data_IF_683056977642
#
_entry.id   IF_683056977642
#
_cell.length_a   1.000
_cell.length_b   1.000
_cell.length_c   1.000
_cell.angle_alpha   90.00
_cell.angle_beta   90.00
_cell.angle_gamma   90.00
#
_symmetry.space_group_name_H-M   'P 1'
#
loop_
_entity.id
_entity.type
_entity.pdbx_description
1 polymer ?
#
# COMPACT_ATOMS: atom_id res chain seq x y z
N UNK A 1 -1.54 -21.62 19.14
CA UNK A 1 -2.45 -22.13 18.03
C UNK A 1 -3.63 -21.41 19.14
N UNK A 2 -3.90 -20.20 19.28
CA UNK A 2 -4.94 -20.34 20.39
C UNK A 2 -6.33 -19.14 19.67
N UNK A 3 -7.27 -19.84 19.07
CA UNK A 3 -8.08 -19.84 18.31
C UNK A 3 -9.29 -19.28 18.93
N UNK A 4 -9.88 -19.43 20.08
CA UNK A 4 -10.36 -18.98 20.89
C UNK A 4 -10.96 -18.31 21.98
N UNK A 5 -10.15 -17.09 22.39
CA UNK A 5 -10.12 -15.95 23.40
C UNK A 5 -11.56 -14.52 22.85
N UNK A 6 -12.35 -14.44 23.69
CA UNK A 6 -13.33 -13.16 22.78
C UNK A 6 -12.12 -12.16 22.82
N UNK A 7 -11.54 -12.09 21.41
CA UNK A 7 -10.61 -11.04 21.30
C UNK A 7 -11.51 -9.28 21.50
N UNK A 8 -10.82 -8.50 22.00
CA UNK A 8 -10.18 -7.12 21.69
C UNK A 8 -10.14 -7.18 20.05
N UNK A 9 -10.74 -6.92 19.09
CA UNK A 9 -10.66 -6.98 17.75
C UNK A 9 -9.39 -6.64 17.37
N UNK A 10 -8.62 -6.08 17.43
CA UNK A 10 -7.21 -5.12 16.88
C UNK A 10 -6.29 -6.05 18.14
N UNK A 11 -4.97 -6.96 17.11
CA UNK A 11 -4.04 -7.01 17.87
C UNK A 11 -3.59 -6.43 19.20
N UNK A 12 -3.25 -4.83 18.77
CA UNK A 12 -2.77 -3.71 19.74
C UNK A 12 -4.26 -2.56 20.02
N UNK A 13 -4.07 -2.51 21.09
CA UNK A 13 -5.23 -1.58 21.52
C UNK A 13 -5.30 -0.13 20.92
N UNK A 14 -5.26 -0.06 19.44
CA UNK A 14 -5.15 1.35 19.08
C UNK A 14 -6.45 2.22 19.42
N UNK A 15 -7.32 1.68 19.74
CA UNK A 15 -8.54 2.39 20.31
C UNK A 15 -8.30 3.36 21.51
N UNK A 16 -7.29 3.02 22.27
CA UNK A 16 -6.60 3.75 23.38
C UNK A 16 -6.13 5.46 23.39
N UNK A 17 -5.52 4.85 21.63
CA UNK A 17 -4.86 6.23 21.21
C UNK A 17 -5.76 7.43 21.10
N UNK A 18 -5.22 8.76 21.41
CA UNK A 18 -5.84 9.66 21.17
C UNK A 18 -6.48 10.33 20.05
N UNK A 19 -7.42 9.75 19.40
CA UNK A 19 -7.72 10.46 17.84
C UNK A 19 -7.88 12.06 17.43
N UNK A 20 -7.41 12.89 16.66
CA UNK A 20 -7.73 14.00 15.87
C UNK A 20 -8.20 13.89 14.52
N UNK A 21 -8.70 14.62 13.97
CA UNK A 21 -9.32 14.97 12.77
C UNK A 21 -8.75 15.45 11.97
N UNK A 22 -7.43 16.12 11.74
CA UNK A 22 -6.09 16.22 11.00
C UNK A 22 -4.70 15.76 12.15
N UNK A 23 -4.11 15.31 10.96
CA UNK A 23 -3.12 15.04 11.52
C UNK A 23 -1.79 16.18 11.96
N UNK A 24 -1.49 15.99 13.32
CA UNK A 24 -0.55 16.88 13.89
C UNK A 24 0.50 17.63 13.67
N UNK A 25 0.77 17.72 12.08
CA UNK A 25 1.72 18.34 11.46
C UNK A 25 0.84 18.89 9.63
N UNK A 26 1.11 20.17 9.96
CA UNK A 26 0.39 21.01 9.17
C UNK A 26 0.30 20.28 7.59
N UNK A 27 -0.77 19.83 6.56
CA UNK A 27 -0.63 20.24 5.16
C UNK A 27 -1.79 20.82 4.32
N UNK A 28 -1.33 21.39 3.38
CA UNK A 28 -1.71 22.64 2.41
C UNK A 28 -1.83 21.80 1.50
N UNK A 29 -3.31 21.15 1.61
CA UNK A 29 -3.77 20.06 0.40
C UNK A 29 -3.21 20.57 -0.85
N UNK A 30 -4.04 22.15 -1.14
CA UNK A 30 -3.81 22.58 -2.27
C UNK A 30 -2.66 22.62 -2.93
N UNK A 31 -1.23 22.95 -2.20
CA UNK A 31 0.09 22.73 -2.60
C UNK A 31 0.42 21.48 -2.69
N UNK A 32 0.12 20.21 -2.20
CA UNK A 32 0.95 19.68 -2.40
C UNK A 32 0.47 19.20 -4.11
N UNK A 33 1.87 18.73 -4.71
CA UNK A 33 1.90 18.35 -6.02
C UNK A 33 1.65 16.61 -6.20
N UNK A 34 0.95 16.02 -6.96
CA UNK A 34 1.52 14.93 -7.42
C UNK A 34 2.94 14.57 -7.95
N UNK A 35 3.71 13.29 -8.10
CA UNK A 35 4.88 13.33 -8.22
C UNK A 35 4.86 12.16 -9.33
N UNK A 36 6.11 11.97 -10.41
CA UNK A 36 5.94 11.20 -10.99
C UNK A 36 6.80 10.05 -10.53
N UNK A 37 6.86 8.72 -10.92
CA UNK A 37 7.07 7.25 -10.31
C UNK A 37 8.38 7.39 -10.48
N UNK A 38 8.83 8.25 -11.84
CA UNK A 38 10.26 7.49 -12.65
C UNK A 38 11.42 8.57 -11.27
N UNK A 39 10.74 9.41 -10.78
CA UNK A 39 11.62 10.51 -9.95
C UNK A 39 12.02 9.84 -8.09
N UNK A 40 11.65 8.59 -7.94
CA UNK A 40 11.69 8.25 -6.58
C UNK A 40 13.41 7.70 -6.73
N UNK A 41 13.41 8.03 -5.88
CA UNK A 41 14.81 7.58 -5.40
C UNK A 41 15.54 6.18 -5.93
N UNK A 42 14.78 4.88 -5.85
CA UNK A 42 15.24 3.81 -6.58
C UNK A 42 15.19 3.92 -7.71
N UNK A 43 14.14 4.18 -8.43
CA UNK A 43 13.74 4.59 -9.73
C UNK A 43 14.97 5.26 -10.49
N UNK A 44 15.31 6.35 -10.16
CA UNK A 44 16.42 7.17 -10.18
C UNK A 44 17.88 6.34 -10.47
N UNK A 45 18.15 5.62 -9.17
CA UNK A 45 18.97 4.76 -9.22
C UNK A 45 19.35 3.37 -10.27
N UNK A 46 17.66 3.23 -10.85
CA UNK A 46 17.95 1.88 -11.34
C UNK A 46 18.10 2.61 -13.39
N UNK A 47 17.56 3.92 -13.32
CA UNK A 47 18.15 4.82 -14.59
C UNK A 47 19.24 4.77 -14.43
N UNK A 48 20.59 5.10 -13.38
CA UNK A 48 21.67 5.90 -13.77
C UNK A 48 21.96 7.04 -13.50
N UNK A 49 20.95 7.75 -12.50
CA UNK A 49 21.20 8.89 -12.36
C UNK A 49 22.20 9.52 -11.38
N UNK A 50 22.54 8.05 -10.42
CA UNK A 50 23.65 8.27 -9.08
C UNK A 50 24.54 7.62 -9.49
N UNK A 51 24.92 7.13 -11.06
CA UNK A 51 26.32 6.20 -11.55
C UNK A 51 26.21 4.90 -11.24
N UNK A 52 27.62 4.57 -12.03
CA UNK A 52 27.30 3.09 -12.48
C UNK A 52 27.20 2.21 -11.47
N UNK A 53 28.18 2.44 -10.08
CA UNK A 53 28.05 1.68 -8.65
C UNK A 53 26.97 1.09 -8.63
N UNK A 54 25.66 2.49 -7.93
CA UNK A 54 23.98 2.36 -7.52
C UNK A 54 23.39 1.81 -8.77
N UNK A 55 23.26 1.86 -9.93
CA UNK A 55 22.75 1.40 -10.83
C UNK A 55 22.85 -0.26 -11.18
N UNK A 56 24.29 -0.63 -10.76
CA UNK A 56 24.42 -2.18 -10.97
C UNK A 56 23.71 -2.85 -9.81
N UNK A 57 24.33 -1.95 -8.50
CA UNK A 57 23.59 -2.62 -7.14
C UNK A 57 21.99 -2.39 -6.66
N UNK A 58 21.27 -1.90 -7.90
CA UNK A 58 19.98 -1.44 -7.63
C UNK A 58 19.47 -2.79 -7.25
N UNK A 59 19.56 -3.61 -8.58
CA UNK A 59 18.89 -4.74 -8.89
C UNK A 59 19.26 -5.89 -7.09
N UNK A 60 20.76 -5.67 -6.75
CA UNK A 60 21.24 -6.81 -6.00
C UNK A 60 20.95 -6.61 -4.80
N UNK A 61 20.97 -5.39 -3.93
CA UNK A 61 21.02 -4.90 -2.78
C UNK A 61 20.46 -5.65 -1.92
N UNK A 62 19.05 -5.97 -2.50
CA UNK A 62 18.07 -6.78 -1.41
C UNK A 62 18.39 -8.23 -1.50
N UNK A 63 18.46 -9.03 -2.49
CA UNK A 63 18.54 -10.27 -2.48
C UNK A 63 19.78 -11.00 -2.14
N UNK A 64 20.61 -10.26 -1.63
CA UNK A 64 21.93 -10.59 -1.40
C UNK A 64 22.13 -11.77 -0.49
N UNK A 65 21.20 -11.61 0.45
CA UNK A 65 21.23 -13.42 1.27
C UNK A 65 20.22 -14.11 0.56
N UNK A 66 20.36 -15.26 0.67
CA UNK A 66 19.77 -16.37 0.30
C UNK A 66 17.84 -15.68 0.44
N UNK A 67 18.05 -15.80 1.95
CA UNK A 67 16.27 -15.68 2.70
C UNK A 67 15.86 -14.84 1.78
N UNK A 68 16.76 -13.67 1.89
CA UNK A 68 16.26 -12.42 0.81
C UNK A 68 15.95 -12.35 -0.38
N UNK A 69 16.44 -13.47 -1.07
CA UNK A 69 16.48 -13.50 -2.40
C UNK A 69 15.07 -14.40 -2.74
N UNK A 70 14.52 -15.37 -2.15
CA UNK A 70 13.38 -15.66 -2.11
C UNK A 70 12.40 -15.29 -1.66
N UNK A 71 12.00 -15.00 -0.69
CA UNK A 71 11.07 -13.62 -0.46
C UNK A 71 11.04 -12.70 -1.01
N UNK A 72 12.27 -11.81 -1.71
CA UNK A 72 11.77 -10.89 -3.14
C UNK A 72 11.41 -11.73 -4.37
N UNK A 73 11.45 -12.78 -4.88
CA UNK A 73 10.96 -13.64 -5.93
C UNK A 73 9.36 -13.92 -5.62
N UNK A 74 9.51 -14.58 -4.32
CA UNK A 74 7.52 -14.86 -4.27
C UNK A 74 7.30 -13.53 -4.40
N UNK A 75 7.38 -11.73 -3.46
CA UNK A 75 6.61 -11.05 -3.69
C UNK A 75 6.82 -10.48 -5.57
N UNK A 76 7.78 -10.84 -6.04
CA UNK A 76 7.52 -10.13 -7.51
C UNK A 76 6.39 -11.22 -7.93
N UNK A 77 6.27 -12.57 -7.60
CA UNK A 77 5.16 -13.34 -8.43
C UNK A 77 3.81 -12.79 -7.83
N UNK A 78 3.96 -12.22 -6.66
CA UNK A 78 2.12 -11.74 -6.21
C UNK A 78 1.83 -10.55 -6.91
N UNK A 79 2.84 -9.98 -7.46
CA UNK A 79 2.42 -8.56 -7.54
C UNK A 79 1.31 -8.88 -8.80
N UNK A 80 1.13 -9.42 -10.13
CA UNK A 80 0.38 -9.60 -10.90
C UNK A 80 -0.77 -9.85 -10.95
N UNK A 81 -1.11 -10.53 -9.40
CA UNK A 81 -2.52 -11.05 -8.72
C UNK A 81 -3.47 -9.70 -8.15
N UNK A 82 -2.65 -8.34 -8.26
CA UNK A 82 -3.14 -7.24 -6.98
C UNK A 82 -4.18 -6.75 -7.74
N UNK A 83 -4.16 -6.72 -8.94
CA UNK A 83 -5.57 -6.26 -10.18
C UNK A 83 -6.22 -7.50 -10.91
N UNK A 84 -7.21 -7.37 -11.90
CA UNK A 84 -7.58 -8.30 -12.15
C UNK A 84 -9.35 -8.21 -12.62
N UNK A 85 -9.69 -9.06 -12.92
CA UNK A 85 -11.19 -8.92 -13.53
C UNK A 85 -12.47 -8.86 -12.43
N UNK A 86 -13.36 -7.28 -12.37
CA UNK A 86 -13.80 -7.10 -11.64
C UNK A 86 -15.07 -8.04 -11.92
N UNK A 87 -15.86 -8.79 -10.97
CA UNK A 87 -16.87 -9.74 -11.13
C UNK A 87 -17.65 -8.65 -11.34
N UNK A 88 -19.08 -9.31 -12.64
CA UNK A 88 -20.18 -8.78 -13.12
C UNK A 88 -21.13 -8.54 -12.20
N UNK A 89 -21.12 -9.36 -11.36
CA UNK A 89 -22.25 -9.63 -10.64
C UNK A 89 -21.76 -9.19 -8.56
N UNK A 90 -22.59 -7.76 -8.46
CA UNK A 90 -22.18 -7.57 -6.83
C UNK A 90 -22.14 -8.91 -6.26
N UNK A 91 -21.83 -8.92 -5.07
CA UNK A 91 -21.81 -9.70 -3.60
C UNK A 91 -22.76 -8.89 -2.89
N UNK A 92 -23.97 -9.43 -1.98
CA UNK A 92 -24.74 -9.06 -1.26
C UNK A 92 -23.58 -8.27 -0.05
N UNK A 93 -23.71 -6.89 -0.46
CA UNK A 93 -22.97 -6.14 0.84
C UNK A 93 -24.01 -5.14 1.44
N UNK A 94 -23.84 -5.10 2.72
CA UNK A 94 -24.40 -4.26 3.80
C UNK A 94 -24.24 -2.57 3.28
N UNK A 95 -25.07 -1.56 2.92
CA UNK A 95 -25.04 -0.44 2.58
C UNK A 95 -24.59 0.22 3.52
N UNK A 96 -24.02 0.26 4.73
CA UNK A 96 -23.49 0.50 5.91
C UNK A 96 -22.35 0.88 6.01
N UNK A 97 -21.53 1.53 6.03
CA UNK A 97 -20.16 1.76 5.41
C UNK A 97 -19.38 1.37 7.26
N UNK A 98 -19.90 1.69 8.01
CA UNK A 98 -19.19 1.29 9.51
C UNK A 98 -18.99 -0.01 8.53
N UNK A 99 -19.98 -1.28 8.85
CA UNK A 99 -20.27 -2.38 9.38
C UNK A 99 -19.25 -2.99 7.73
N UNK A 100 -18.88 -1.95 6.49
CA UNK A 100 -18.13 -2.82 5.63
C UNK A 100 -16.59 -2.55 5.96
N UNK A 101 -16.09 -1.20 6.63
CA UNK A 101 -15.13 -1.00 7.11
C UNK A 101 -14.50 -2.28 8.30
N UNK A 102 -15.33 -2.57 8.56
CA UNK A 102 -15.24 -3.87 9.40
C UNK A 102 -14.97 -4.87 9.23
N UNK A 103 -15.32 -5.42 7.94
CA UNK A 103 -15.40 -6.57 7.04
C UNK A 103 -14.07 -6.13 6.74
N UNK A 104 -13.55 -5.17 5.73
CA UNK A 104 -12.40 -5.17 5.85
C UNK A 104 -11.06 -5.55 6.52
N UNK A 105 -11.44 -4.76 7.95
CA UNK A 105 -10.67 -4.81 9.05
C UNK A 105 -10.28 -6.39 9.39
N UNK A 106 -11.59 -6.78 9.57
CA UNK A 106 -11.76 -8.00 10.25
C UNK A 106 -10.86 -9.49 9.22
N UNK A 107 -11.02 -9.09 7.75
CA UNK A 107 -10.25 -10.22 6.34
C UNK A 107 -8.48 -10.02 6.78
N UNK A 108 -8.37 -8.19 6.89
CA UNK A 108 -6.66 -8.13 6.86
C UNK A 108 -6.52 -8.92 8.26
N UNK A 109 -7.13 -8.99 9.07
CA UNK A 109 -6.77 -9.36 10.52
C UNK A 109 -6.84 -11.09 10.51
N UNK A 110 -7.78 -11.70 9.61
CA UNK A 110 -7.43 -12.55 9.53
C UNK A 110 -6.17 -13.65 8.30
N UNK A 111 -5.70 -12.47 7.77
CA UNK A 111 -4.83 -12.47 6.79
C UNK A 111 -3.45 -11.72 7.84
N UNK A 112 -3.90 -11.64 9.10
CA UNK A 112 -2.61 -11.71 9.74
C UNK A 112 -1.94 -10.34 9.43
N UNK A 113 -2.31 -9.40 9.24
CA UNK A 113 -2.17 -7.57 9.58
C UNK A 113 -1.71 -7.13 11.33
N UNK A 114 -1.26 -6.83 11.46
CA UNK A 114 -0.56 -6.31 12.76
C UNK A 114 -1.87 -5.53 12.96
N UNK A 115 -1.95 -4.31 11.89
CA UNK A 115 -2.73 -3.16 12.11
C UNK A 115 -3.29 -2.65 10.90
N UNK A 116 -4.76 -2.37 10.59
CA UNK A 116 -5.26 -2.00 9.67
C UNK A 116 -6.14 -0.68 9.80
N UNK A 117 -5.61 -0.22 8.96
CA UNK A 117 -6.39 1.98 9.25
C UNK A 117 -6.99 1.80 7.50
N UNK A 118 -8.09 3.01 7.38
CA UNK A 118 -9.20 2.97 6.20
C UNK A 118 -9.23 4.60 6.59
N UNK A 119 -8.65 5.27 5.24
CA UNK A 119 -8.90 7.05 4.55
C UNK A 119 -9.03 7.11 3.37
N UNK A 120 -9.65 8.36 3.30
CA UNK A 120 -10.14 8.41 1.83
C UNK A 120 -8.60 8.61 1.20
N UNK A 121 -8.89 8.19 -0.11
CA UNK A 121 -7.81 8.72 -0.74
C UNK A 121 -7.61 9.76 -1.97
N UNK A 122 -6.66 10.75 -1.36
CA UNK A 122 -5.85 11.81 -1.43
C UNK A 122 -5.80 12.34 -3.34
N UNK A 123 -5.93 12.88 -4.13
CA UNK A 123 -5.53 13.21 -5.46
C UNK A 123 -3.61 12.95 -5.36
N UNK A 124 -2.92 13.75 -4.12
CA UNK A 124 -1.88 13.77 -4.58
C UNK A 124 -0.95 12.46 -4.24
N UNK A 125 -1.76 11.38 -3.86
CA UNK A 125 -1.42 10.15 -3.69
C UNK A 125 -1.07 9.41 -4.14
N UNK A 126 -1.09 9.66 -5.34
CA UNK A 126 -1.18 8.81 -6.79
C UNK A 126 -0.31 9.25 -7.71
N UNK A 127 0.84 8.72 -8.17
CA UNK A 127 1.62 9.07 -9.05
C UNK A 127 1.24 9.47 -10.48
N UNK A 128 1.67 10.54 -11.13
CA UNK A 128 1.74 11.10 -11.99
C UNK A 128 1.74 10.10 -13.14
N UNK A 129 2.85 9.23 -13.58
CA UNK A 129 3.02 8.51 -14.65
C UNK A 129 3.97 6.78 -13.81
N UNK A 130 3.85 6.49 -14.19
CA UNK A 130 4.54 4.73 -14.05
C UNK A 130 5.68 4.84 -14.34
N UNK A 131 6.16 4.02 -13.84
CA UNK A 131 7.87 3.38 -13.75
C UNK A 131 7.53 2.08 -14.54
N UNK A 132 8.46 1.16 -15.95
CA UNK A 132 9.26 2.37 -16.35
C UNK A 132 9.03 3.25 -17.57
N UNK A 133 8.20 2.96 -18.15
CA UNK A 133 7.48 3.26 -19.40
C UNK A 133 6.79 4.96 -19.77
N UNK A 134 6.40 5.55 -18.22
CA UNK A 134 5.91 6.82 -18.64
C UNK A 134 4.51 6.60 -18.75
N UNK A 135 3.94 6.12 -18.37
CA UNK A 135 2.40 6.31 -19.04
C UNK A 135 1.56 6.84 -17.97
N UNK A 136 0.78 7.69 -18.21
CA UNK A 136 -0.54 8.40 -17.31
C UNK A 136 -0.99 7.38 -16.35
N UNK A 137 -0.78 7.72 -15.16
CA UNK A 137 -1.81 7.32 -14.01
C UNK A 137 -3.22 7.82 -13.89
N UNK A 138 -4.53 6.68 -14.14
CA UNK A 138 -5.39 7.47 -13.24
C UNK A 138 -6.08 6.58 -12.25
N UNK A 139 -6.59 7.13 -11.73
CA UNK A 139 -6.85 6.44 -10.64
C UNK A 139 -8.24 7.12 -9.84
N UNK A 140 -9.68 6.30 -10.15
CA UNK A 140 -10.70 7.03 -9.40
C UNK A 140 -11.12 6.57 -8.55
N UNK A 141 -10.61 5.73 -7.28
CA UNK A 141 -10.72 5.58 -6.17
C UNK A 141 -11.21 6.52 -5.20
N UNK A 142 -11.78 6.29 -4.35
CA UNK A 142 -12.55 6.97 -3.14
C UNK A 142 -11.93 7.01 -2.02
N UNK A 143 -11.44 5.39 -1.87
CA UNK A 143 -10.62 4.71 -0.59
C UNK A 143 -9.45 3.90 -0.65
#
# INVERSE_FOLDING_TARGET
MSGYFKRNFEPFPMHTLKRVEHPTTQIFDDQVKRVDERESGFNKAVRGDYGLHLQKERMRFVPKHPISGALSWMAAYLKDVVDGLVAKQKAPLPEDPILLSRHIKELAYFLRADAVGICKLTPYAVYTNSFPDGQPIELNHQY
#
